data_IF_075904907088
#
_entry.id   IF_075904907088
#
_cell.length_a   1.000
_cell.length_b   1.000
_cell.length_c   1.000
_cell.angle_alpha   90.00
_cell.angle_beta   90.00
_cell.angle_gamma   90.00
#
_symmetry.space_group_name_H-M   'P 1'
#
loop_
_entity.id
_entity.type
_entity.pdbx_description
1 polymer ?
#
# COMPACT_ATOMS: atom_id res chain seq x y z
N UNK A 1 -12.85 -1.37 -26.99
CA UNK A 1 -12.26 -1.55 -26.07
C UNK A 1 -11.39 -3.00 -26.27
N UNK A 2 -10.69 -3.02 -26.55
CA UNK A 2 -9.68 -4.53 -27.24
C UNK A 2 -9.99 -5.51 -25.74
N UNK A 3 -10.68 -6.31 -25.74
CA UNK A 3 -10.86 -7.11 -24.95
C UNK A 3 -9.03 -8.36 -24.94
N UNK A 4 -8.51 -7.99 -23.74
CA UNK A 4 -7.27 -8.52 -23.72
C UNK A 4 -7.45 -10.03 -23.43
N UNK A 5 -7.33 -10.67 -24.24
CA UNK A 5 -7.71 -12.44 -23.13
C UNK A 5 -6.65 -12.44 -21.86
N UNK A 6 -7.94 -12.62 -21.02
CA UNK A 6 -6.61 -13.23 -19.63
C UNK A 6 -6.10 -14.21 -19.68
N UNK A 7 -5.25 -14.60 -19.51
CA UNK A 7 -4.48 -15.54 -19.56
C UNK A 7 -4.86 -16.35 -18.13
N UNK A 8 -4.81 -17.81 -18.18
CA UNK A 8 -5.20 -18.65 -17.32
C UNK A 8 -4.03 -18.90 -16.44
N UNK A 9 -2.87 -18.65 -16.30
CA UNK A 9 -1.76 -18.68 -15.51
C UNK A 9 -1.02 -17.45 -16.14
N UNK A 10 -0.16 -17.17 -14.50
CA UNK A 10 0.41 -15.67 -14.46
C UNK A 10 1.96 -16.16 -13.56
N UNK A 11 2.55 -15.24 -13.30
CA UNK A 11 3.96 -15.24 -12.53
C UNK A 11 3.78 -14.39 -11.27
N UNK A 12 3.81 -15.25 -10.44
CA UNK A 12 3.83 -14.30 -8.87
C UNK A 12 5.36 -14.61 -8.25
N UNK A 13 5.22 -13.95 -7.00
CA UNK A 13 6.79 -14.19 -6.30
C UNK A 13 6.06 -14.85 -4.79
N UNK A 14 6.58 -15.71 -4.15
CA UNK A 14 6.15 -16.17 -3.32
C UNK A 14 6.95 -16.21 -2.06
N UNK A 15 6.52 -16.31 -0.77
CA UNK A 15 7.82 -16.16 0.51
C UNK A 15 7.52 -17.24 0.89
N UNK A 16 8.21 -18.27 1.47
CA UNK A 16 8.44 -19.06 1.93
C UNK A 16 9.38 -18.82 3.59
N UNK A 17 8.96 -19.88 4.45
CA UNK A 17 9.57 -19.63 5.45
C UNK A 17 9.49 -18.19 6.07
N UNK A 18 8.59 -17.35 6.34
CA UNK A 18 8.55 -15.99 7.00
C UNK A 18 9.03 -15.69 7.91
N UNK A 19 9.66 -15.11 7.99
CA UNK A 19 11.09 -14.71 9.39
C UNK A 19 12.27 -14.29 8.95
N UNK A 20 13.13 -14.11 9.78
CA UNK A 20 14.87 -14.06 9.17
C UNK A 20 15.60 -14.82 8.35
N UNK A 21 14.84 -16.16 7.58
CA UNK A 21 15.12 -17.02 7.20
C UNK A 21 14.18 -16.86 5.72
N UNK A 22 13.79 -15.73 5.66
CA UNK A 22 12.43 -15.44 4.25
C UNK A 22 13.00 -15.56 3.10
N UNK A 23 12.67 -16.58 2.48
CA UNK A 23 13.39 -16.61 0.90
C UNK A 23 12.20 -16.34 0.00
N UNK A 24 12.55 -15.46 -1.21
CA UNK A 24 11.50 -15.02 -2.35
C UNK A 24 12.00 -16.08 -3.60
N UNK A 25 10.80 -16.41 -3.47
CA UNK A 25 10.81 -17.34 -4.75
C UNK A 25 9.88 -16.61 -6.02
N UNK A 26 10.46 -16.41 -7.89
CA UNK A 26 9.44 -16.04 -8.89
C UNK A 26 8.88 -17.52 -9.00
N UNK A 27 7.62 -17.65 -9.03
CA UNK A 27 6.97 -19.05 -9.60
C UNK A 27 5.97 -18.56 -10.75
N UNK A 28 6.21 -19.28 -11.69
CA UNK A 28 5.17 -19.24 -13.28
C UNK A 28 4.28 -20.25 -13.28
N UNK A 29 3.40 -20.11 -14.17
CA UNK A 29 2.01 -20.73 -14.24
C UNK A 29 1.02 -21.12 -12.93
N UNK A 30 1.32 -20.20 -12.15
CA UNK A 30 -0.27 -19.68 -11.15
C UNK A 30 -1.09 -19.00 -11.83
N UNK A 31 -2.24 -19.76 -11.32
CA UNK A 31 -3.45 -19.83 -11.59
C UNK A 31 -3.77 -18.41 -11.55
N UNK A 32 -4.28 -17.59 -12.53
CA UNK A 32 -4.97 -16.67 -12.40
C UNK A 32 -6.78 -16.61 -11.78
N UNK A 33 -6.42 -15.77 -10.63
CA UNK A 33 -7.74 -15.94 -9.91
C UNK A 33 -9.15 -15.71 -10.66
N UNK A 34 -10.22 -16.13 -10.63
CA UNK A 34 -11.28 -15.86 -11.01
C UNK A 34 -12.22 -15.04 -9.92
N UNK A 35 -11.95 -13.65 -10.06
CA UNK A 35 -13.01 -12.69 -9.42
C UNK A 35 -14.59 -13.45 -8.80
N UNK A 36 -15.16 -13.18 -7.88
CA UNK A 36 -16.14 -13.60 -6.97
C UNK A 36 -17.18 -12.37 -7.63
N UNK A 37 -18.17 -12.22 -7.19
CA UNK A 37 -19.56 -11.41 -7.58
C UNK A 37 -19.40 -9.89 -7.32
N UNK A 38 -18.85 -10.06 -5.97
CA UNK A 38 -18.02 -8.28 -5.12
C UNK A 38 -16.69 -8.19 -5.70
N UNK A 39 -16.08 -8.97 -6.21
CA UNK A 39 -14.37 -8.63 -6.83
C UNK A 39 -14.46 -8.38 -8.00
N UNK A 40 -13.14 -7.40 -8.29
CA UNK A 40 -12.41 -7.16 -9.37
C UNK A 40 -11.04 -7.84 -9.20
N UNK A 41 -11.17 -8.11 -10.98
CA UNK A 41 -9.56 -8.63 -11.49
C UNK A 41 -8.57 -7.49 -12.04
N UNK A 42 -7.80 -7.12 -10.71
CA UNK A 42 -7.19 -5.92 -11.46
C UNK A 42 -5.40 -6.93 -11.99
N UNK A 43 -5.30 -6.22 -13.11
CA UNK A 43 -3.31 -6.54 -13.79
C UNK A 43 -2.68 -5.15 -13.26
N UNK A 44 -2.19 -5.74 -12.32
CA UNK A 44 -0.98 -4.75 -11.82
C UNK A 44 0.22 -4.51 -12.79
N UNK A 45 0.61 -2.99 -12.87
CA UNK A 45 1.68 -3.07 -13.47
C UNK A 45 2.64 -2.52 -12.41
N UNK A 46 2.35 -2.31 -10.88
CA UNK A 46 3.36 -1.57 -10.34
C UNK A 46 2.37 -2.52 -8.67
N UNK A 47 3.63 -2.64 -7.79
CA UNK A 47 2.77 -3.32 -6.63
C UNK A 47 2.29 -1.93 -5.41
N UNK A 48 0.84 -2.39 -5.65
CA UNK A 48 0.44 -1.44 -4.99
C UNK A 48 -1.28 -1.45 -4.81
N UNK A 49 -1.63 -2.04 -4.07
CA UNK A 49 -3.26 -1.67 -3.28
C UNK A 49 -3.28 -1.13 -1.71
N UNK A 50 -4.26 -0.72 -1.38
CA UNK A 50 -4.83 -0.71 -0.02
C UNK A 50 -4.50 -2.03 0.90
N UNK A 51 -4.06 -1.60 2.07
CA UNK A 51 -3.84 -2.67 2.89
C UNK A 51 -5.13 -3.59 3.83
N UNK A 52 -5.98 -2.52 3.89
CA UNK A 52 -7.39 -3.13 3.91
C UNK A 52 -7.96 -3.68 3.26
N UNK A 53 -8.48 -4.72 2.91
CA UNK A 53 -9.28 -5.32 1.47
C UNK A 53 -10.78 -5.80 2.14
N UNK A 54 -11.01 -6.22 3.59
CA UNK A 54 -12.21 -6.66 4.04
C UNK A 54 -12.65 -6.64 4.98
N UNK A 55 -12.66 -5.39 5.86
CA UNK A 55 -13.53 -5.85 7.28
C UNK A 55 -14.76 -6.83 7.20
N UNK A 56 -15.31 -6.80 8.68
CA UNK A 56 -16.54 -7.75 8.81
C UNK A 56 -17.49 -6.77 8.11
N UNK A 57 -17.83 -6.02 8.89
CA UNK A 57 -18.71 -4.57 8.19
C UNK A 57 -20.52 -5.18 8.97
N UNK A 58 -20.10 -5.35 10.38
CA UNK A 58 -21.32 -6.17 11.40
C UNK A 58 -20.82 -5.70 12.45
N UNK A 59 -19.45 -5.80 12.93
CA UNK A 59 -19.41 -5.29 14.48
C UNK A 59 -19.55 -4.13 14.39
N UNK A 60 -19.78 -3.50 15.92
CA UNK A 60 -19.88 -2.29 16.46
C UNK A 60 -18.67 -1.26 16.18
N UNK A 61 -17.39 -2.07 16.16
CA UNK A 61 -16.39 -1.29 15.56
C UNK A 61 -16.35 -0.51 14.19
N UNK A 62 -16.91 -1.63 13.41
CA UNK A 62 -16.76 -1.05 11.91
C UNK A 62 -18.34 -0.25 11.64
N UNK A 63 -19.43 0.32 12.49
CA UNK A 63 -19.96 1.60 12.30
C UNK A 63 -19.16 3.04 12.85
N UNK A 64 -17.92 2.54 13.55
CA UNK A 64 -17.13 3.66 14.35
C UNK A 64 -16.53 4.25 13.17
N UNK A 65 -14.97 3.16 13.11
CA UNK A 65 -14.17 3.03 12.36
C UNK A 65 -13.67 1.49 11.85
N UNK A 66 -14.47 0.99 10.55
CA UNK A 66 -13.70 0.30 10.20
C UNK A 66 -12.64 -0.14 9.63
N UNK A 67 -11.48 1.16 9.57
CA UNK A 67 -9.95 0.57 9.65
C UNK A 67 -9.68 -0.23 10.80
N UNK A 68 -10.54 0.03 11.69
CA UNK A 68 -9.95 -0.83 13.18
C UNK A 68 -10.77 -2.24 13.70
N UNK A 69 -11.10 -2.91 12.46
CA UNK A 69 -12.34 -3.34 12.27
C UNK A 69 -11.46 -4.95 12.82
N UNK A 70 -11.59 -6.00 14.29
CA UNK A 70 -10.64 -7.18 14.37
C UNK A 70 -10.96 -8.46 13.65
N UNK A 71 -11.68 -8.66 12.72
CA UNK A 71 -12.35 -9.23 11.83
C UNK A 71 -11.50 -9.10 10.35
N UNK A 72 -10.59 -7.92 10.50
CA UNK A 72 -10.24 -7.52 8.78
C UNK A 72 -9.61 -8.23 8.22
N UNK A 73 -9.79 -8.42 7.24
CA UNK A 73 -8.61 -9.56 6.19
C UNK A 73 -7.77 -8.09 5.38
N UNK A 74 -6.78 -8.95 5.42
CA UNK A 74 -5.57 -7.43 4.74
C UNK A 74 -4.93 -8.37 3.52
N UNK A 75 -4.64 -7.87 2.41
CA UNK A 75 -3.28 -8.28 1.81
C UNK A 75 -2.01 -8.44 1.92
N UNK A 76 -1.56 -9.78 1.25
CA UNK A 76 -0.56 -9.94 1.73
C UNK A 76 -0.01 -10.78 3.59
N UNK A 77 -1.44 -10.50 4.36
CA UNK A 77 -1.76 -11.28 4.94
C UNK A 77 -2.58 -12.52 5.42
N UNK A 78 -4.04 -12.09 5.39
CA UNK A 78 -4.74 -13.13 5.16
C UNK A 78 -5.10 -13.55 3.21
N UNK A 79 -4.69 -12.86 2.97
CA UNK A 79 -4.60 -13.01 1.36
C UNK A 79 -3.88 -12.79 0.73
N UNK A 80 -4.17 -13.14 -0.43
CA UNK A 80 -2.63 -12.88 -1.68
C UNK A 80 -2.59 -11.26 -2.01
N UNK A 81 -1.47 -11.06 -1.67
CA UNK A 81 -0.35 -10.02 -2.14
C UNK A 81 -0.36 -9.60 -3.24
N UNK A 82 0.32 -8.14 -2.97
CA UNK A 82 0.61 -7.54 -4.70
C UNK A 82 1.86 -7.81 -5.41
N UNK A 83 2.69 -8.88 -4.97
CA UNK A 83 3.53 -9.55 -5.80
C UNK A 83 3.23 -10.25 -6.90
N UNK A 84 2.49 -10.40 -7.56
CA UNK A 84 1.90 -10.95 -8.98
C UNK A 84 0.99 -10.16 -10.07
N UNK A 85 1.36 -10.81 -11.10
CA UNK A 85 0.74 -9.64 -12.20
C UNK A 85 -0.89 -9.72 -12.65
N UNK A 86 -1.88 -10.90 -12.22
CA UNK A 86 -3.66 -10.86 -11.20
C UNK A 86 -3.75 -11.07 -10.16
N UNK A 87 -4.67 -10.33 -9.77
CA UNK A 87 -5.10 -9.98 -8.55
C UNK A 87 -6.45 -10.20 -8.12
N UNK A 88 -7.58 -10.76 -7.61
CA UNK A 88 -8.61 -10.44 -7.38
C UNK A 88 -9.08 -9.77 -5.93
N UNK A 89 -9.49 -8.80 -6.16
CA UNK A 89 -10.13 -7.76 -4.96
C UNK A 89 -11.04 -7.58 -5.02
N UNK A 90 -11.54 -7.05 -3.05
CA UNK A 90 -13.01 -6.94 -3.27
C UNK A 90 -12.92 -5.58 -3.63
N UNK A 91 -14.09 -5.28 -4.60
CA UNK A 91 -13.91 -3.90 -5.31
C UNK A 91 -14.58 -2.67 -4.88
N UNK A 92 -15.07 -2.91 -3.22
CA UNK A 92 -15.43 -1.93 -2.56
C UNK A 92 -13.98 -1.29 -1.82
N UNK A 93 -12.74 -1.71 -1.72
CA UNK A 93 -11.72 -1.24 -1.12
C UNK A 93 -10.35 -1.08 -1.76
N UNK A 94 -10.85 -1.05 -3.45
CA UNK A 94 -10.05 -0.10 -4.32
C UNK A 94 -10.41 0.94 -4.81
N UNK A 95 -9.39 1.77 -5.17
CA UNK A 95 -9.63 3.21 -4.96
C UNK A 95 -9.35 3.52 -6.91
N UNK A 96 -10.11 4.15 -7.80
CA UNK A 96 -9.63 4.40 -9.13
C UNK A 96 -8.44 5.75 -9.10
N UNK A 97 -7.41 5.10 -9.45
CA UNK A 97 -6.45 6.65 -9.84
C UNK A 97 -6.65 7.51 -10.54
N UNK A 98 -6.09 8.53 -10.28
CA UNK A 98 -6.52 9.72 -11.44
C UNK A 98 -5.66 9.61 -12.51
N UNK A 99 -6.18 10.02 -14.04
CA UNK A 99 -5.80 9.74 -15.39
C UNK A 99 -3.88 10.30 -15.18
N UNK A 100 -3.79 11.03 -14.66
CA UNK A 100 -2.46 11.80 -14.83
C UNK A 100 -1.70 11.35 -13.45
N UNK A 101 -1.65 10.49 -12.75
CA UNK A 101 -1.00 10.17 -11.73
C UNK A 101 -0.62 8.82 -11.81
N UNK A 102 0.29 8.41 -11.87
CA UNK A 102 1.62 7.44 -12.75
C UNK A 102 1.36 6.65 -11.33
N UNK A 103 1.15 5.09 -11.54
CA UNK A 103 0.88 4.34 -10.74
C UNK A 103 1.95 3.71 -9.52
N UNK A 104 3.67 4.40 -10.27
CA UNK A 104 4.91 3.96 -9.22
C UNK A 104 4.97 5.00 -8.39
N UNK A 105 3.89 6.07 -9.01
CA UNK A 105 3.88 7.12 -7.65
C UNK A 105 2.60 6.99 -7.03
N UNK A 106 1.86 6.35 -7.42
CA UNK A 106 0.65 6.15 -6.80
C UNK A 106 0.63 4.96 -6.10
N UNK A 107 1.37 3.65 -6.15
CA UNK A 107 1.53 2.63 -5.43
C UNK A 107 2.31 2.89 -3.44
N UNK A 108 3.32 3.70 -3.75
CA UNK A 108 3.84 3.97 -2.06
C UNK A 108 2.73 4.93 -1.43
N UNK A 109 1.49 5.81 -1.93
CA UNK A 109 0.96 6.40 -1.16
C UNK A 109 -0.48 5.63 -0.60
N UNK A 110 -0.52 4.10 -1.25
CA UNK A 110 -1.43 3.74 -0.70
C UNK A 110 -1.42 2.70 0.59
N UNK A 111 -0.12 3.15 0.99
CA UNK A 111 0.08 2.30 2.44
C UNK A 111 0.90 3.44 3.21
N UNK A 112 2.68 4.25 2.97
CA UNK A 112 3.16 4.56 3.45
C UNK A 112 2.57 6.47 3.18
N UNK A 113 1.83 6.85 2.13
CA UNK A 113 1.41 8.17 2.10
C UNK A 113 -0.10 8.12 2.77
N UNK A 114 -1.01 7.00 3.06
CA UNK A 114 -2.06 7.38 3.70
C UNK A 114 -1.98 7.18 5.32
N UNK A 115 -0.84 6.36 5.40
CA UNK A 115 -0.35 6.41 6.98
C UNK A 115 0.22 7.70 7.82
N UNK A 116 0.86 8.64 6.72
CA UNK A 116 0.98 9.71 7.03
C UNK A 116 0.30 10.84 7.04
N UNK A 117 -0.62 10.86 6.29
CA UNK A 117 -1.49 11.71 5.91
C UNK A 117 -2.74 11.26 6.94
N UNK A 118 -2.93 10.26 7.84
CA UNK A 118 -3.81 10.04 8.73
C UNK A 118 -3.14 10.66 10.05
N UNK A 119 -1.57 9.88 10.51
CA UNK A 119 -0.98 10.14 11.30
C UNK A 119 -1.09 11.84 11.75
N UNK A 120 -0.70 12.64 10.86
CA UNK A 120 -0.95 14.02 10.81
C UNK A 120 -1.89 14.41 10.73
N UNK A 121 -2.93 14.26 10.14
CA UNK A 121 -4.42 14.70 10.67
C UNK A 121 -4.98 14.22 12.46
N UNK A 122 -4.84 13.46 12.66
CA UNK A 122 -4.69 13.01 14.31
C UNK A 122 -4.19 13.78 15.07
N UNK A 123 -2.97 14.51 15.12
CA UNK A 123 -2.22 15.42 15.46
C UNK A 123 -2.75 16.57 15.77
N UNK A 124 -4.34 17.40 14.72
CA UNK A 124 -5.13 17.92 15.14
C UNK A 124 -4.17 19.80 15.14
N UNK A 125 -3.47 19.95 14.52
CA UNK A 125 -2.47 20.82 14.41
C UNK A 125 -3.06 21.91 13.75
N UNK A 126 -2.72 23.12 14.23
CA UNK A 126 -3.19 24.13 13.34
C UNK A 126 -2.24 24.74 12.10
N UNK A 127 -2.64 25.26 11.50
CA UNK A 127 -1.75 25.97 10.28
C UNK A 127 -0.50 26.81 10.99
N UNK A 128 0.48 26.52 10.50
CA UNK A 128 1.92 27.16 11.05
C UNK A 128 2.36 26.38 12.13
N UNK A 129 2.01 25.26 12.55
CA UNK A 129 2.42 24.81 13.58
C UNK A 129 3.71 23.83 13.69
N UNK A 130 4.34 23.92 14.12
CA UNK A 130 5.69 23.01 14.29
C UNK A 130 5.16 21.27 14.00
N UNK A 131 5.71 20.65 13.11
CA UNK A 131 5.44 19.00 13.23
C UNK A 131 6.96 18.47 12.94
N UNK A 132 7.55 18.15 14.31
CA UNK A 132 8.36 17.00 13.84
C UNK A 132 8.52 15.52 13.46
N UNK A 133 9.15 15.20 12.47
CA UNK A 133 9.02 13.80 12.07
C UNK A 133 10.65 13.04 11.78
N UNK A 134 10.52 12.23 12.74
CA UNK A 134 11.52 11.32 12.81
C UNK A 134 11.70 10.35 11.74
N UNK A 135 12.96 9.90 11.49
CA UNK A 135 13.12 8.71 10.21
C UNK A 135 12.59 9.72 8.15
N UNK A 136 12.70 11.09 8.53
CA UNK A 136 12.25 11.96 7.71
C UNK A 136 12.66 11.67 6.18
N UNK A 137 13.69 10.92 6.07
CA UNK A 137 14.69 10.26 5.03
C UNK A 137 14.21 8.75 4.37
N UNK A 138 13.29 8.09 5.36
CA UNK A 138 12.98 6.93 4.93
C UNK A 138 11.75 6.91 3.87
N UNK A 139 11.20 5.85 3.56
CA UNK A 139 9.94 5.74 3.31
C UNK A 139 8.92 6.34 3.26
N UNK A 140 8.46 5.99 4.66
CA UNK A 140 7.38 6.99 5.15
C UNK A 140 7.44 8.10 5.45
N UNK A 141 8.44 8.50 5.96
CA UNK A 141 9.21 9.66 6.33
C UNK A 141 9.47 10.82 5.31
N UNK A 142 9.91 10.73 3.76
CA UNK A 142 9.63 11.98 3.09
C UNK A 142 8.08 12.45 2.72
N UNK A 143 7.87 11.23 2.74
CA UNK A 143 5.94 11.71 2.19
C UNK A 143 5.23 12.41 3.20
N UNK A 144 5.56 11.99 4.56
CA UNK A 144 5.08 12.86 5.37
C UNK A 144 5.38 14.19 5.56
N UNK A 145 6.64 14.59 5.40
CA UNK A 145 7.32 15.62 5.34
C UNK A 145 6.75 16.49 3.96
N UNK A 146 6.29 16.11 2.66
CA UNK A 146 5.62 16.34 1.26
C UNK A 146 4.08 16.98 2.15
N UNK A 147 3.30 15.90 2.55
CA UNK A 147 2.29 16.08 2.92
C UNK A 147 2.28 17.12 4.08
N UNK A 148 2.60 17.21 5.36
CA UNK A 148 2.97 18.38 5.96
C UNK A 148 2.67 19.35 5.52
N UNK A 149 4.13 19.61 4.91
CA UNK A 149 4.21 20.84 4.27
C UNK A 149 2.66 21.54 3.39
N UNK A 150 2.41 20.25 2.69
CA UNK A 150 1.47 21.08 1.40
C UNK A 150 0.25 21.62 2.15
N UNK A 151 -0.12 20.70 3.75
CA UNK A 151 -1.04 21.12 4.62
C UNK A 151 -0.78 22.64 5.28
N UNK A 152 0.40 22.87 5.27
CA UNK A 152 1.16 24.68 5.71
C UNK A 152 1.42 24.51 7.36
N UNK A 153 1.76 23.26 7.21
CA UNK A 153 2.61 23.04 9.08
C UNK A 153 4.26 23.84 8.52
N UNK A 154 4.88 24.02 9.50
CA UNK A 154 6.45 24.09 9.83
C UNK A 154 6.78 22.55 10.20
N UNK A 155 7.99 22.21 9.24
CA UNK A 155 8.58 20.77 9.75
C UNK A 155 9.52 21.09 10.25
N UNK A 156 10.15 20.10 11.33
CA UNK A 156 11.37 19.56 11.87
C UNK A 156 11.83 18.50 11.16
N UNK A 157 12.77 18.25 10.29
CA UNK A 157 13.13 17.07 9.82
C UNK A 157 14.24 16.49 10.17
N UNK A 158 14.23 15.28 11.06
CA UNK A 158 15.28 14.06 11.73
C UNK A 158 15.26 13.11 11.50
N UNK A 159 16.80 12.78 10.79
CA UNK A 159 16.90 11.10 10.16
C UNK A 159 18.69 11.28 10.79
N UNK A 160 18.59 9.91 10.94
CA UNK A 160 20.06 9.54 10.74
C UNK A 160 21.17 9.69 9.35
N UNK A 161 22.07 10.55 9.21
CA UNK A 161 22.71 11.07 8.23
C UNK A 161 23.20 9.39 7.78
N UNK A 162 23.30 8.07 7.91
CA UNK A 162 24.03 7.44 6.79
C UNK A 162 23.40 7.81 5.20
N UNK A 163 24.80 8.89 4.87
CA UNK A 163 25.06 8.26 3.16
C UNK A 163 24.98 7.03 2.67
N UNK A 164 24.27 6.78 1.97
CA UNK A 164 24.45 5.61 1.05
C UNK A 164 25.77 5.92 0.25
N UNK A 165 26.56 5.15 0.87
CA UNK A 165 27.07 5.39 -0.50
C UNK A 165 27.57 4.61 -1.27
N UNK A 166 27.38 5.29 -2.89
CA UNK A 166 27.65 5.05 -4.19
C UNK A 166 28.51 4.43 -4.46
N UNK A 167 27.71 2.56 -4.37
CA UNK A 167 28.52 1.55 -4.00
C UNK A 167 27.90 0.08 -3.57
N UNK A 168 27.12 -0.07 -4.89
CA UNK A 168 26.60 -1.48 -5.18
C UNK A 168 25.89 -1.54 -6.17
N UNK A 169 26.62 -1.94 -7.20
CA UNK A 169 26.29 -2.67 -8.73
C UNK A 169 25.37 -3.38 -8.74
N UNK A 170 23.95 -3.11 -9.37
CA UNK A 170 23.39 -4.84 -9.71
C UNK A 170 23.39 -4.10 -11.18
#
# INVERSE_FOLDING_TARGET
MSTTDIPTTQTAARVQNPGPEAQFTIQNGQTVPQPSTNQILVKLSVAGLWWLSRPCMECEVCDVDYTSCPKQKNLGRDLPGTFQQYIAVDAAFVHPLPDNLRGDIAAPLLCAGISMYSAIRKCNLQTDNWLLIPGAGGGLGHLGVQIARAQGYRVIAVDTCQQKSKGSPL
#
